data_IF_254306966532
#
_entry.id   IF_254306966532
#
_cell.length_a   1.000
_cell.length_b   1.000
_cell.length_c   1.000
_cell.angle_alpha   90.00
_cell.angle_beta   90.00
_cell.angle_gamma   90.00
#
_symmetry.space_group_name_H-M   'P 1'
#
loop_
_entity.id
_entity.type
_entity.pdbx_description
1 polymer ?
#
# COMPACT_ATOMS: atom_id res chain seq x y z
N UNK A 1 -17.15 8.87 -45.00
CA UNK A 1 -17.77 9.79 -43.92
C UNK A 1 -16.57 10.63 -43.42
N UNK A 2 -16.61 12.15 -42.74
CA UNK A 2 -15.67 12.94 -42.38
C UNK A 2 -14.92 12.31 -41.13
N UNK A 3 -13.37 11.93 -41.34
CA UNK A 3 -12.02 11.34 -40.62
C UNK A 3 -12.46 12.77 -39.25
N UNK A 4 -13.16 12.35 -38.68
CA UNK A 4 -13.05 13.57 -36.98
C UNK A 4 -11.47 13.38 -36.73
N UNK A 5 -10.45 14.25 -36.71
CA UNK A 5 -9.05 14.28 -36.26
C UNK A 5 -8.86 14.78 -34.66
N UNK A 6 -8.13 13.78 -33.73
CA UNK A 6 -7.65 14.01 -32.54
C UNK A 6 -6.68 14.24 -32.48
N UNK A 7 -6.28 15.02 -32.04
CA UNK A 7 -5.07 15.48 -31.37
C UNK A 7 -4.85 15.34 -29.92
N UNK A 8 -3.54 14.85 -29.80
CA UNK A 8 -2.96 14.55 -28.21
C UNK A 8 -2.68 15.36 -27.57
N UNK A 9 -3.39 15.04 -26.50
CA UNK A 9 -3.49 16.69 -25.46
C UNK A 9 -2.61 16.61 -23.93
N UNK A 10 -3.01 15.43 -23.99
CA UNK A 10 -1.81 14.62 -22.61
C UNK A 10 -2.01 13.65 -22.04
N UNK A 11 -2.04 13.16 -21.06
CA UNK A 11 -2.55 11.92 -19.94
C UNK A 11 -2.46 12.01 -18.93
N UNK A 12 -3.57 10.80 -18.41
CA UNK A 12 -4.45 11.27 -17.07
C UNK A 12 -3.03 10.92 -16.16
N UNK A 13 -3.21 11.43 -14.81
CA UNK A 13 -2.18 11.24 -13.52
C UNK A 13 -3.09 10.51 -13.04
N UNK A 14 -2.16 9.43 -11.99
CA UNK A 14 -2.82 8.65 -10.99
C UNK A 14 -2.15 8.69 -9.52
N UNK A 15 -2.56 9.87 -8.89
CA UNK A 15 -1.83 10.32 -7.57
C UNK A 15 -0.37 9.90 -7.80
N UNK A 16 0.41 9.32 -5.96
CA UNK A 16 1.64 9.77 -6.06
C UNK A 16 2.21 8.20 -5.76
N UNK A 17 2.12 7.15 -7.01
CA UNK A 17 2.64 6.51 -6.42
C UNK A 17 3.36 5.86 -8.62
N UNK A 18 4.25 4.99 -8.07
CA UNK A 18 5.68 4.67 -9.28
C UNK A 18 4.61 3.41 -10.47
N UNK A 19 3.52 3.61 -10.41
CA UNK A 19 3.29 3.41 -12.07
C UNK A 19 3.26 3.94 -13.15
N UNK A 20 4.44 3.40 -13.73
CA UNK A 20 5.18 4.44 -14.77
C UNK A 20 4.14 4.58 -16.31
N UNK A 21 2.92 3.84 -16.96
CA UNK A 21 2.24 3.21 -17.55
C UNK A 21 0.88 4.04 -17.66
N UNK A 22 0.58 5.08 -18.28
CA UNK A 22 -1.03 5.74 -18.15
C UNK A 22 -1.72 6.04 -19.32
N UNK A 23 -2.90 6.44 -19.44
CA UNK A 23 -3.60 6.62 -20.47
C UNK A 23 -3.30 8.07 -21.06
N UNK A 24 -3.73 7.77 -22.67
CA UNK A 24 -3.39 9.08 -23.08
C UNK A 24 -4.70 9.65 -23.51
N UNK A 25 -4.57 10.78 -23.40
CA UNK A 25 -5.96 12.20 -23.62
C UNK A 25 -5.77 12.62 -24.95
N UNK A 26 -6.74 13.28 -25.37
CA UNK A 26 -6.95 13.77 -26.64
C UNK A 26 -7.84 14.54 -26.84
N UNK A 27 -8.09 15.73 -27.65
CA UNK A 27 -9.13 16.85 -27.95
C UNK A 27 -9.43 16.42 -29.48
N UNK A 28 -10.42 16.37 -29.69
CA UNK A 28 -11.15 16.27 -30.91
C UNK A 28 -10.75 17.77 -31.29
N UNK A 29 -10.53 17.98 -32.70
CA UNK A 29 -10.64 19.48 -33.31
C UNK A 29 -11.62 20.17 -33.16
N UNK A 30 -11.03 21.86 -32.38
CA UNK A 30 -12.47 22.22 -32.56
C UNK A 30 -13.69 22.10 -31.55
N UNK A 31 -13.14 21.60 -29.99
CA UNK A 31 -13.72 21.13 -29.33
C UNK A 31 -12.75 21.04 -28.11
N UNK A 32 -13.34 21.66 -26.89
CA UNK A 32 -12.81 21.76 -25.34
C UNK A 32 -12.67 20.25 -24.79
N UNK A 33 -13.96 19.28 -25.57
CA UNK A 33 -14.08 17.92 -24.87
C UNK A 33 -12.82 17.51 -25.11
N UNK A 34 -12.45 16.95 -23.87
CA UNK A 34 -11.10 15.50 -23.70
C UNK A 34 -11.41 14.25 -23.97
N UNK A 35 -10.90 13.41 -24.44
CA UNK A 35 -11.45 12.19 -25.09
C UNK A 35 -10.17 11.21 -24.62
N UNK A 36 -10.90 9.85 -24.43
CA UNK A 36 -10.20 8.60 -24.05
C UNK A 36 -10.04 7.97 -25.44
N UNK A 37 -8.65 7.29 -25.55
CA UNK A 37 -9.21 6.49 -26.82
C UNK A 37 -9.62 4.61 -26.34
N UNK A 38 -10.53 4.44 -26.99
CA UNK A 38 -10.87 2.78 -27.22
C UNK A 38 -10.37 2.37 -27.99
N UNK A 39 -9.38 1.02 -27.64
CA UNK A 39 -8.47 0.41 -28.27
C UNK A 39 -8.71 -1.22 -28.19
N UNK A 40 -8.02 -1.61 -29.06
CA UNK A 40 -7.59 -2.92 -29.18
C UNK A 40 -6.12 -3.09 -28.55
N UNK A 41 -6.37 -4.98 -28.04
CA UNK A 41 -4.91 -5.20 -27.39
C UNK A 41 -3.80 -4.86 -28.11
N UNK A 42 -3.60 -4.37 -29.36
CA UNK A 42 -2.41 -4.04 -29.66
C UNK A 42 -2.32 -2.19 -29.80
N UNK A 43 -3.33 -1.35 -29.48
CA UNK A 43 -3.63 -0.33 -29.31
C UNK A 43 -3.83 0.57 -30.59
N UNK A 44 -4.28 -0.22 -31.02
CA UNK A 44 -5.48 0.22 -32.32
C UNK A 44 -6.87 1.27 -32.12
N UNK A 45 -6.73 2.36 -32.61
CA UNK A 45 -7.93 3.12 -31.90
C UNK A 45 -9.03 3.08 -32.81
N UNK A 46 -10.04 2.11 -31.99
CA UNK A 46 -11.06 2.08 -32.58
C UNK A 46 -12.97 2.58 -32.01
N UNK A 47 -12.84 3.82 -31.79
CA UNK A 47 -13.28 4.87 -31.33
C UNK A 47 -12.71 5.36 -29.94
N UNK A 48 -13.57 6.80 -29.44
CA UNK A 48 -13.23 7.62 -27.89
C UNK A 48 -14.38 7.54 -27.38
N UNK A 49 -13.69 7.69 -26.25
CA UNK A 49 -14.82 8.05 -25.06
C UNK A 49 -14.56 9.10 -24.35
N UNK A 50 -15.73 9.86 -24.26
CA UNK A 50 -15.19 11.53 -23.81
C UNK A 50 -15.12 11.14 -22.30
N UNK A 51 -14.48 11.71 -21.66
CA UNK A 51 -14.18 12.24 -20.40
C UNK A 51 -14.23 13.55 -19.89
N UNK A 52 -15.07 13.21 -18.76
CA UNK A 52 -15.89 14.57 -18.05
C UNK A 52 -14.94 15.54 -17.54
N UNK A 53 -14.67 16.79 -17.32
CA UNK A 53 -13.62 17.71 -16.88
C UNK A 53 -13.78 17.72 -15.51
N UNK A 54 -12.77 17.93 -14.77
CA UNK A 54 -12.45 17.34 -13.66
C UNK A 54 -12.50 16.20 -13.05
N UNK A 55 -12.99 14.66 -13.90
CA UNK A 55 -13.05 13.72 -13.12
C UNK A 55 -11.67 13.10 -12.83
N UNK A 56 -10.53 13.62 -13.75
CA UNK A 56 -8.77 13.50 -13.58
C UNK A 56 -8.61 14.27 -13.68
N UNK A 57 -7.10 14.33 -12.94
CA UNK A 57 -5.57 15.49 -13.30
C UNK A 57 -4.85 15.00 -14.42
N UNK A 58 -4.92 15.91 -15.62
CA UNK A 58 -4.32 15.45 -16.77
C UNK A 58 -3.06 16.07 -17.07
N UNK A 59 -2.24 15.33 -17.17
CA UNK A 59 -0.76 15.88 -17.29
C UNK A 59 -0.56 16.04 -18.92
N UNK A 60 -0.26 17.61 -18.94
CA UNK A 60 0.22 17.56 -20.22
C UNK A 60 1.72 17.58 -20.74
N UNK A 61 2.36 16.70 -21.78
CA UNK A 61 3.73 16.36 -21.19
C UNK A 61 4.06 17.37 -23.55
N UNK A 62 5.53 17.02 -23.36
CA UNK A 62 5.97 17.22 -24.68
C UNK A 62 6.00 16.13 -25.53
N UNK A 63 5.66 16.37 -26.61
CA UNK A 63 5.62 15.19 -27.85
C UNK A 63 6.87 15.25 -28.61
N UNK A 64 7.92 14.02 -28.41
CA UNK A 64 8.69 14.80 -29.28
C UNK A 64 8.66 14.11 -31.10
N UNK A 65 7.97 13.68 -31.27
CA UNK A 65 7.44 12.25 -32.88
C UNK A 65 6.41 12.92 -32.77
N UNK A 66 6.00 13.90 -33.95
CA UNK A 66 5.03 14.50 -34.35
C UNK A 66 3.98 13.45 -34.90
N UNK A 67 4.51 12.50 -35.21
CA UNK A 67 3.80 11.24 -35.49
C UNK A 67 2.45 10.96 -34.53
N UNK A 68 2.48 11.27 -33.26
CA UNK A 68 1.89 10.57 -32.17
C UNK A 68 1.16 11.91 -31.92
N UNK A 69 1.54 13.14 -32.33
CA UNK A 69 0.27 14.48 -32.13
C UNK A 69 -1.11 14.13 -32.94
N UNK A 70 -1.17 13.89 -33.71
CA UNK A 70 -2.14 13.76 -34.53
C UNK A 70 -2.95 12.17 -34.75
N UNK A 71 -3.73 11.68 -34.64
CA UNK A 71 -4.63 10.15 -34.41
C UNK A 71 -6.21 10.34 -35.03
N UNK A 72 -6.84 9.64 -35.67
CA UNK A 72 -7.98 9.30 -36.27
C UNK A 72 -8.57 7.70 -36.00
N UNK A 73 -9.85 6.96 -36.07
CA UNK A 73 -9.80 6.03 -35.61
C UNK A 73 -9.30 5.12 -36.76
N UNK A 74 -8.78 3.91 -36.11
CA UNK A 74 -7.67 3.31 -37.59
C UNK A 74 -6.42 3.67 -36.87
N UNK A 75 -6.01 4.55 -36.75
CA UNK A 75 -4.53 4.91 -35.86
C UNK A 75 -3.78 3.93 -34.42
N UNK A 76 -2.66 3.72 -34.31
CA UNK A 76 -2.25 3.64 -32.99
C UNK A 76 -2.40 4.60 -32.15
N UNK A 77 -2.78 4.78 -30.98
CA UNK A 77 -2.66 5.04 -29.69
C UNK A 77 -1.54 5.26 -29.01
N UNK A 78 -0.53 6.35 -29.13
CA UNK A 78 0.37 6.45 -27.97
C UNK A 78 0.09 5.80 -26.53
N UNK A 79 1.21 5.25 -26.08
CA UNK A 79 1.32 5.12 -24.75
C UNK A 79 1.84 5.72 -23.72
N UNK A 80 1.17 6.97 -23.29
CA UNK A 80 2.08 7.64 -22.24
C UNK A 80 2.87 7.06 -21.30
N UNK A 81 3.80 7.37 -21.04
CA UNK A 81 4.83 6.96 -19.72
C UNK A 81 5.05 7.81 -18.25
N UNK A 82 4.79 7.37 -17.59
CA UNK A 82 5.35 8.48 -16.31
C UNK A 82 6.22 7.98 -15.35
N UNK A 83 7.33 9.66 -15.36
CA UNK A 83 8.55 9.50 -14.18
C UNK A 83 8.61 10.78 -13.70
N UNK A 84 8.01 10.41 -12.16
CA UNK A 84 7.95 11.45 -11.50
C UNK A 84 6.77 12.95 -11.75
N UNK A 85 7.15 14.07 -12.34
CA UNK A 85 6.17 14.56 -13.09
C UNK A 85 5.99 14.75 -14.47
N UNK A 86 6.91 14.23 -14.90
CA UNK A 86 7.35 13.96 -16.07
C UNK A 86 6.43 13.08 -16.95
N UNK A 87 5.91 13.43 -18.35
CA UNK A 87 4.88 12.31 -19.02
C UNK A 87 5.99 12.16 -20.47
N UNK A 88 5.99 10.97 -21.22
CA UNK A 88 6.63 10.90 -22.68
C UNK A 88 5.44 9.89 -22.93
N UNK A 89 5.97 10.23 -24.25
CA UNK A 89 4.72 9.12 -25.47
C UNK A 89 4.99 8.81 -26.19
N UNK A 90 4.99 7.05 -26.33
CA UNK A 90 5.67 6.22 -27.05
C UNK A 90 5.06 5.81 -28.05
N UNK A 91 5.27 5.44 -29.10
CA UNK A 91 4.50 4.48 -29.97
C UNK A 91 4.16 3.12 -29.61
N UNK A 92 3.25 2.18 -29.46
CA UNK A 92 3.12 1.25 -28.73
C UNK A 92 3.90 0.06 -29.33
N UNK A 93 4.33 0.04 -30.94
CA UNK A 93 5.66 -0.86 -31.69
C UNK A 93 6.87 -0.11 -31.68
N UNK A 94 7.13 0.43 -30.96
CA UNK A 94 8.51 1.34 -30.70
C UNK A 94 9.35 0.05 -30.21
N UNK A 95 10.55 0.12 -30.88
CA UNK A 95 11.75 -0.71 -29.85
C UNK A 95 12.64 -0.19 -28.78
N UNK A 96 13.01 -0.82 -28.24
CA UNK A 96 14.16 -0.03 -27.00
C UNK A 96 14.70 1.20 -27.45
N UNK A 97 15.58 0.74 -28.88
CA UNK A 97 16.43 1.44 -29.59
C UNK A 97 15.96 3.00 -29.62
N UNK A 98 14.23 2.26 -30.45
CA UNK A 98 13.59 3.73 -30.72
C UNK A 98 13.37 4.61 -29.89
N UNK A 99 12.35 4.17 -28.53
CA UNK A 99 12.55 4.73 -27.19
C UNK A 99 13.45 5.38 -26.59
N UNK A 100 14.53 4.72 -26.53
CA UNK A 100 15.59 6.08 -26.19
C UNK A 100 16.34 7.15 -27.33
N UNK A 101 16.24 6.57 -28.64
CA UNK A 101 16.35 7.62 -29.64
C UNK A 101 15.25 9.52 -29.37
N UNK A 102 14.17 8.80 -29.01
CA UNK A 102 13.16 9.73 -29.01
C UNK A 102 12.83 10.18 -27.61
N UNK A 103 12.96 9.67 -26.56
CA UNK A 103 12.98 9.72 -25.36
C UNK A 103 14.26 9.25 -24.35
N UNK A 104 15.45 9.72 -24.81
CA UNK A 104 16.86 9.71 -24.02
C UNK A 104 16.94 9.97 -22.30
N UNK A 105 15.80 10.67 -22.03
CA UNK A 105 15.68 11.08 -20.57
C UNK A 105 14.85 10.11 -19.91
N UNK A 106 14.08 8.88 -20.36
CA UNK A 106 13.28 8.03 -19.92
C UNK A 106 14.30 6.62 -19.30
N UNK A 107 13.74 6.64 -17.77
CA UNK A 107 14.66 5.32 -17.51
C UNK A 107 14.32 4.62 -18.14
N UNK A 108 15.50 3.28 -17.31
CA UNK A 108 15.41 2.14 -18.27
C UNK A 108 14.33 1.00 -17.24
N UNK A 109 13.61 1.20 -16.63
CA UNK A 109 13.17 0.37 -15.60
C UNK A 109 11.70 0.78 -16.17
N UNK A 110 11.28 2.05 -16.81
CA UNK A 110 9.97 2.67 -16.74
C UNK A 110 10.10 1.96 -18.32
N UNK A 111 10.82 1.71 -19.81
CA UNK A 111 10.87 1.38 -20.81
C UNK A 111 10.85 -0.35 -20.62
N UNK A 112 11.10 -0.78 -19.33
CA UNK A 112 11.18 -2.63 -19.26
C UNK A 112 9.61 -2.67 -19.00
N UNK A 113 8.94 -1.52 -18.25
CA UNK A 113 7.73 -2.08 -17.31
C UNK A 113 6.41 -1.63 -18.87
N UNK A 114 7.01 -1.02 -19.62
CA UNK A 114 6.26 -0.99 -20.58
C UNK A 114 6.28 -1.98 -21.79
N UNK A 115 7.12 -2.39 -22.36
CA UNK A 115 7.49 -3.42 -22.54
C UNK A 115 6.97 -4.97 -21.96
N UNK A 116 7.13 -5.18 -20.81
CA UNK A 116 6.41 -6.51 -20.35
C UNK A 116 4.98 -6.51 -20.51
N UNK A 117 4.61 -4.66 -20.39
CA UNK A 117 3.00 -4.46 -20.38
C UNK A 117 2.16 -5.01 -21.31
N UNK A 118 3.46 -4.84 -22.62
CA UNK A 118 2.97 -4.85 -24.13
C UNK A 118 3.06 -6.27 -24.81
N UNK A 119 3.73 -6.92 -23.95
CA UNK A 119 4.21 -8.65 -24.21
C UNK A 119 3.08 -9.54 -23.76
N UNK A 120 2.66 -8.85 -22.54
CA UNK A 120 1.54 -9.30 -22.02
C UNK A 120 0.41 -9.45 -22.36
N UNK A 121 0.13 -8.36 -22.84
CA UNK A 121 -1.08 -8.19 -23.78
C UNK A 121 -1.65 -8.87 -25.16
N UNK A 122 -0.22 -8.39 -25.97
CA UNK A 122 -0.01 -9.81 -26.89
C UNK A 122 0.19 -11.18 -27.09
N UNK A 123 0.29 -11.21 -26.18
CA UNK A 123 0.36 -13.24 -25.42
C UNK A 123 -1.08 -13.44 -25.34
N UNK A 124 -1.82 -12.80 -24.68
CA UNK A 124 -3.44 -12.97 -24.26
C UNK A 124 -4.27 -12.91 -25.40
N UNK A 125 -4.00 -11.95 -26.91
CA UNK A 125 -4.73 -11.80 -27.19
C UNK A 125 -4.76 -13.19 -28.54
N UNK A 126 -4.59 -14.19 -28.19
CA UNK A 126 -4.83 -14.87 -29.12
C UNK A 126 -5.16 -16.05 -29.75
N UNK A 127 -6.39 -15.92 -28.50
CA UNK A 127 -7.69 -17.28 -28.47
C UNK A 127 -9.01 -16.49 -28.32
N UNK A 128 -9.71 -16.88 -30.03
CA UNK A 128 -10.91 -16.42 -30.77
C UNK A 128 -11.10 -15.71 -31.83
N UNK A 129 -11.20 -16.19 -32.93
CA UNK A 129 -11.68 -14.93 -33.77
C UNK A 129 -12.59 -14.82 -34.36
N UNK A 130 -13.88 -15.49 -33.53
CA UNK A 130 -15.72 -14.99 -33.89
C UNK A 130 -16.53 -14.27 -33.03
N UNK A 131 -16.71 -13.16 -33.41
CA UNK A 131 -17.81 -12.65 -33.38
C UNK A 131 -18.24 -11.03 -34.24
N UNK A 132 -19.03 -11.02 -35.24
CA UNK A 132 -19.44 -10.03 -35.35
C UNK A 132 -20.34 -8.96 -34.87
N UNK A 133 -20.03 -7.87 -35.23
CA UNK A 133 -21.12 -6.68 -34.58
C UNK A 133 -21.11 -6.28 -33.36
N UNK A 134 -20.53 -6.79 -32.31
CA UNK A 134 -20.66 -7.40 -30.66
C UNK A 134 -19.05 -6.22 -30.85
N UNK A 135 -18.36 -6.20 -31.37
CA UNK A 135 -16.77 -5.80 -31.35
C UNK A 135 -16.83 -4.81 -30.82
N UNK A 136 -17.91 -3.72 -30.74
CA UNK A 136 -18.09 -2.41 -30.21
C UNK A 136 -18.06 -2.50 -28.44
N UNK A 137 -17.92 -3.79 -27.56
CA UNK A 137 -18.45 -3.47 -26.28
C UNK A 137 -17.56 -4.44 -26.04
N UNK A 138 -16.82 -5.37 -26.99
CA UNK A 138 -15.77 -5.90 -26.77
C UNK A 138 -14.41 -5.78 -26.52
N UNK A 139 -13.76 -4.05 -26.31
CA UNK A 139 -12.53 -3.63 -25.67
C UNK A 139 -12.65 -3.57 -24.15
N UNK A 140 -13.29 -4.35 -23.82
CA UNK A 140 -13.35 -4.34 -22.44
C UNK A 140 -13.11 -6.26 -21.62
N UNK A 141 -13.33 -6.83 -23.15
CA UNK A 141 -13.08 -8.28 -22.74
C UNK A 141 -11.86 -9.02 -22.58
N UNK A 142 -11.18 -8.17 -23.43
CA UNK A 142 -9.74 -8.29 -22.77
C UNK A 142 -9.24 -8.81 -21.59
N UNK A 143 -8.88 -9.52 -20.84
CA UNK A 143 -8.49 -9.89 -19.70
C UNK A 143 -7.41 -8.66 -19.01
N UNK A 144 -7.98 -8.09 -18.61
CA UNK A 144 -6.78 -6.31 -17.88
C UNK A 144 -5.75 -7.22 -17.66
N UNK A 145 -4.60 -6.81 -17.55
CA UNK A 145 -3.21 -7.13 -17.04
C UNK A 145 -3.34 -5.93 -16.06
N UNK A 146 -2.90 -6.19 -14.58
CA UNK A 146 -2.23 -5.64 -13.33
C UNK A 146 -1.93 -4.20 -13.51
N UNK A 147 -2.70 -3.31 -14.66
CA UNK A 147 -2.22 -1.88 -14.88
C UNK A 147 -3.34 -1.03 -14.40
N UNK A 148 -2.71 0.20 -14.24
CA UNK A 148 -3.88 1.30 -13.99
C UNK A 148 -4.35 1.96 -15.21
N UNK A 149 -3.81 1.84 -16.06
CA UNK A 149 -4.48 1.98 -17.76
C UNK A 149 -5.51 1.35 -17.74
N UNK A 150 -5.72 0.14 -17.67
CA UNK A 150 -7.35 -0.78 -18.15
C UNK A 150 -8.51 -0.24 -16.86
N UNK A 151 -8.17 -0.24 -15.63
CA UNK A 151 -8.81 0.32 -14.74
C UNK A 151 -9.39 1.94 -15.28
N UNK A 152 -8.60 2.47 -15.40
CA UNK A 152 -9.13 3.87 -15.74
C UNK A 152 -10.05 3.99 -17.20
N UNK A 153 -9.63 3.05 -18.27
CA UNK A 153 -10.25 2.77 -19.32
C UNK A 153 -11.85 2.43 -19.20
N UNK A 154 -11.76 1.68 -18.04
CA UNK A 154 -12.74 1.25 -17.74
C UNK A 154 -13.62 1.87 -17.22
N UNK A 155 -13.40 2.69 -15.96
CA UNK A 155 -14.01 3.86 -15.84
C UNK A 155 -14.32 4.64 -16.50
N UNK A 156 -13.56 5.36 -17.34
CA UNK A 156 -13.67 6.48 -18.55
C UNK A 156 -14.95 5.94 -19.37
N UNK A 157 -14.98 4.67 -19.87
CA UNK A 157 -16.65 4.01 -20.50
C UNK A 157 -17.44 4.19 -19.86
N UNK A 158 -17.74 3.99 -18.88
CA UNK A 158 -19.09 3.40 -17.97
C UNK A 158 -19.55 4.98 -17.84
N UNK A 159 -18.40 5.83 -17.28
CA UNK A 159 -19.11 7.41 -17.20
C UNK A 159 -19.20 7.92 -18.56
N UNK A 160 -18.75 7.52 -19.59
CA UNK A 160 -19.04 8.35 -20.89
C UNK A 160 -20.04 7.36 -21.57
N UNK A 161 -20.40 6.08 -21.01
CA UNK A 161 -22.05 5.67 -21.36
C UNK A 161 -22.69 6.42 -21.02
N UNK A 162 -23.04 6.88 -19.58
CA UNK A 162 -23.73 6.97 -19.19
C UNK A 162 -24.51 8.45 -19.14
N UNK A 163 -23.46 9.09 -19.44
CA UNK A 163 -23.21 10.64 -20.12
C UNK A 163 -23.93 11.47 -20.92
N UNK A 164 -24.02 9.89 -21.76
CA UNK A 164 -24.49 9.97 -23.71
C UNK A 164 -25.83 8.96 -23.50
N UNK A 165 -26.49 8.72 -22.26
CA UNK A 165 -27.55 8.03 -21.91
C UNK A 165 -27.61 6.91 -22.45
N UNK A 166 -26.48 6.13 -22.86
CA UNK A 166 -26.11 4.81 -23.56
C UNK A 166 -26.08 3.79 -22.47
N UNK A 167 -25.89 3.77 -21.36
CA UNK A 167 -26.38 2.97 -20.33
C UNK A 167 -27.74 2.37 -19.95
N UNK A 168 -27.99 1.60 -21.11
CA UNK A 168 -29.16 0.41 -20.72
C UNK A 168 -29.08 -0.88 -19.76
N UNK A 169 -29.67 -0.96 -19.44
CA UNK A 169 -29.91 -2.16 -18.35
C UNK A 169 -29.26 -3.31 -18.69
N UNK A 170 -29.56 -3.44 -19.87
CA UNK A 170 -28.71 -4.79 -20.40
C UNK A 170 -26.92 -4.44 -20.33
N UNK A 171 -26.75 -3.17 -20.73
CA UNK A 171 -25.32 -2.35 -20.51
C UNK A 171 -24.66 -2.69 -19.00
N UNK A 172 -25.81 -2.23 -17.93
CA UNK A 172 -25.29 -1.95 -16.60
C UNK A 172 -24.75 -2.86 -15.72
N UNK A 173 -25.68 -4.16 -16.54
CA UNK A 173 -25.71 -5.55 -16.02
C UNK A 173 -24.09 -6.49 -16.30
N UNK A 174 -24.05 -6.32 -18.11
CA UNK A 174 -22.31 -6.23 -18.96
C UNK A 174 -21.24 -5.88 -18.14
N UNK A 175 -21.49 -4.24 -17.20
CA UNK A 175 -20.43 -3.49 -16.95
C UNK A 175 -19.97 -4.17 -15.52
N UNK A 176 -21.37 -4.28 -14.79
CA UNK A 176 -20.95 -5.22 -13.43
C UNK A 176 -20.41 -6.66 -13.40
N UNK A 177 -20.91 -7.35 -14.13
CA UNK A 177 -20.92 -9.02 -14.70
C UNK A 177 -18.47 -8.90 -15.02
N UNK A 178 -18.15 -7.73 -16.32
CA UNK A 178 -16.75 -7.87 -16.13
C UNK A 178 -16.38 -7.23 -15.10
N UNK A 179 -16.37 -6.22 -14.06
CA UNK A 179 -16.07 -5.65 -13.32
C UNK A 179 -15.84 -6.75 -11.64
N UNK A 180 -16.68 -7.72 -11.66
CA UNK A 180 -17.22 -9.20 -10.78
C UNK A 180 -15.76 -9.72 -11.28
N UNK A 181 -15.62 -10.26 -12.68
CA UNK A 181 -14.72 -11.39 -13.04
C UNK A 181 -12.96 -10.61 -13.01
N UNK A 182 -13.35 -9.19 -13.08
CA UNK A 182 -11.89 -8.50 -13.22
C UNK A 182 -11.56 -8.47 -11.46
N UNK A 183 -12.84 -8.22 -10.40
CA UNK A 183 -12.17 -8.45 -9.44
C UNK A 183 -11.77 -9.69 -8.87
N UNK A 184 -12.38 -10.88 -9.51
CA UNK A 184 -11.79 -12.29 -9.23
C UNK A 184 -10.53 -12.50 -9.88
N UNK A 185 -10.12 -12.34 -10.53
CA UNK A 185 -8.59 -12.26 -11.25
C UNK A 185 -7.38 -11.70 -11.06
N UNK A 186 -7.93 -10.37 -10.47
CA UNK A 186 -6.92 -9.31 -10.51
C UNK A 186 -6.73 -8.15 -9.09
N UNK A 187 -7.75 -9.03 -8.36
CA UNK A 187 -7.84 -8.17 -6.77
C UNK A 187 -6.52 -8.67 -6.22
N UNK A 188 -6.08 -9.43 -5.47
CA UNK A 188 -4.95 -10.20 -5.28
C UNK A 188 -3.31 -9.01 -6.05
N UNK A 189 -3.65 -9.11 -7.23
CA UNK A 189 -2.08 -8.69 -7.57
C UNK A 189 -2.15 -7.04 -8.41
N UNK A 190 -3.52 -6.49 -8.17
CA UNK A 190 -3.62 -5.33 -8.00
C UNK A 190 -3.38 -4.04 -6.92
N UNK A 191 -2.87 -3.11 -6.52
CA UNK A 191 -2.38 -2.26 -5.97
C UNK A 191 -3.99 -1.68 -5.24
N UNK A 192 -4.12 -1.48 -4.18
CA UNK A 192 -5.61 -1.72 -3.21
C UNK A 192 -6.61 -0.42 -3.61
N UNK A 193 -5.95 0.55 -3.74
CA UNK A 193 -6.06 2.04 -4.21
C UNK A 193 -7.15 1.81 -5.91
N UNK A 194 -6.15 0.92 -6.79
CA UNK A 194 -6.62 0.51 -8.06
C UNK A 194 -8.20 -0.31 -8.14
N UNK A 195 -8.02 -1.33 -7.11
CA UNK A 195 -9.58 -1.88 -6.83
C UNK A 195 -10.23 -0.92 -6.19
N UNK A 196 -10.24 -0.19 -5.41
CA UNK A 196 -10.75 1.03 -4.57
C UNK A 196 -11.93 1.62 -6.16
N UNK A 197 -10.81 2.31 -6.59
CA UNK A 197 -11.33 2.98 -7.81
C UNK A 197 -12.44 2.40 -9.04
N UNK A 198 -12.09 1.10 -8.85
CA UNK A 198 -12.90 0.12 -9.73
C UNK A 198 -14.02 -0.26 -8.85
N UNK A 199 -14.23 -0.08 -7.62
CA UNK A 199 -15.48 -0.93 -6.82
C UNK A 199 -16.28 0.88 -6.48
N UNK A 200 -15.44 1.85 -6.72
CA UNK A 200 -15.98 3.16 -6.80
C UNK A 200 -16.91 3.67 -8.09
N UNK A 201 -16.83 2.95 -9.23
CA UNK A 201 -17.44 4.04 -10.19
C UNK A 201 -18.77 3.85 -9.81
N UNK A 202 -19.41 5.54 -10.22
CA UNK A 202 -20.62 5.80 -9.33
C UNK A 202 -21.53 5.21 -9.83
N UNK A 203 -21.74 5.28 -11.45
CA UNK A 203 -22.52 4.79 -12.17
C UNK A 203 -23.43 3.20 -12.36
N UNK A 204 -22.44 2.39 -11.57
CA UNK A 204 -22.27 1.13 -11.41
C UNK A 204 -22.09 0.51 -9.89
N UNK A 205 -22.16 1.62 -9.22
CA UNK A 205 -21.66 1.35 -7.50
C UNK A 205 -22.45 0.20 -7.22
N UNK A 206 -21.25 -0.82 -6.29
CA UNK A 206 -22.17 -1.78 -5.80
C UNK A 206 -21.91 -1.26 -4.13
N UNK A 207 -23.32 -2.02 -3.52
CA UNK A 207 -23.27 -2.04 -2.34
C UNK A 207 -22.22 -2.27 -1.47
N UNK A 208 -22.11 -1.04 -0.67
CA UNK A 208 -21.07 -1.21 0.73
C UNK A 208 -20.71 -2.98 1.12
N UNK A 209 -21.77 -3.18 1.37
CA UNK A 209 -21.85 -5.02 1.80
C UNK A 209 -20.75 -5.99 0.87
N UNK A 210 -20.88 -5.32 -0.40
CA UNK A 210 -20.61 -6.40 -1.54
C UNK A 210 -18.99 -5.60 -1.60
N UNK A 211 -18.79 -4.03 -1.31
CA UNK A 211 -17.02 -3.54 -1.54
C UNK A 211 -16.35 -4.46 -0.16
N UNK A 212 -16.83 -4.36 0.98
CA UNK A 212 -16.46 -5.00 2.02
C UNK A 212 -15.70 -6.70 1.81
N UNK A 213 -16.85 -6.90 1.48
CA UNK A 213 -16.39 -8.72 1.14
C UNK A 213 -15.55 -8.76 -0.12
N UNK A 214 -14.97 -8.27 -0.97
CA UNK A 214 -14.43 -7.80 -1.79
C UNK A 214 -13.34 -7.82 -1.76
N UNK A 215 -12.74 -6.29 -0.51
CA UNK A 215 -11.56 -6.03 -0.09
C UNK A 215 -11.36 -7.18 0.81
N UNK A 216 -11.95 -8.00 1.90
CA UNK A 216 -12.08 -9.04 2.96
C UNK A 216 -11.08 -9.86 1.98
N UNK A 217 -12.18 -10.76 1.38
CA UNK A 217 -11.40 -11.63 0.57
C UNK A 217 -9.74 -11.33 -0.06
N UNK A 218 -9.91 -10.02 -0.62
CA UNK A 218 -8.39 -10.19 -1.07
C UNK A 218 -7.34 -9.79 -0.27
N UNK A 219 -7.61 -9.38 1.07
CA UNK A 219 -7.14 -9.47 1.78
C UNK A 219 -6.41 -10.25 2.65
N UNK A 220 -7.61 -11.40 2.60
CA UNK A 220 -7.39 -13.13 3.68
C UNK A 220 -6.17 -13.51 2.15
N UNK A 221 -6.47 -13.38 0.92
CA UNK A 221 -5.53 -14.02 -0.03
C UNK A 221 -4.02 -13.08 -0.16
N UNK A 222 -4.37 -11.71 0.01
CA UNK A 222 -2.56 -11.04 0.57
C UNK A 222 -2.37 -11.88 1.43
N UNK A 223 -2.99 -12.29 2.93
CA UNK A 223 -2.52 -12.27 4.01
C UNK A 223 -1.30 -14.08 4.17
N UNK A 224 -2.52 -14.76 3.21
CA UNK A 224 -1.68 -16.12 2.78
C UNK A 224 -0.55 -16.18 1.95
N UNK A 225 -0.56 -15.44 0.55
CA UNK A 225 0.31 -15.35 0.06
C UNK A 225 1.80 -14.14 0.07
N UNK A 226 1.63 -13.10 1.16
CA UNK A 226 2.97 -12.42 1.68
C UNK A 226 2.73 -12.65 2.68
N UNK A 227 1.81 -12.66 4.26
CA UNK A 227 2.09 -12.33 5.31
C UNK A 227 2.67 -11.22 5.58
N UNK A 228 3.71 -11.15 6.49
CA UNK A 228 4.38 -10.13 7.19
C UNK A 228 4.52 -8.81 5.95
N UNK A 229 4.95 -9.56 4.48
CA UNK A 229 5.93 -8.88 3.42
C UNK A 229 4.37 -7.70 2.91
N UNK A 230 3.27 -7.87 3.37
CA UNK A 230 2.06 -6.75 3.17
C UNK A 230 2.59 -5.24 3.07
N UNK A 231 2.89 -5.04 2.29
CA UNK A 231 3.25 -2.89 2.15
C UNK A 231 2.25 -2.31 3.58
N UNK A 232 3.15 -1.47 3.87
CA UNK A 232 2.32 -0.78 5.49
C UNK A 232 1.62 0.32 4.58
N UNK A 233 1.31 1.05 3.56
CA UNK A 233 0.74 1.85 2.89
C UNK A 233 -0.67 1.06 2.88
N UNK A 234 -0.21 -0.06 2.60
CA UNK A 234 -2.14 -1.15 2.46
C UNK A 234 -2.33 -1.54 3.69
N UNK A 235 -1.71 -2.00 4.40
CA UNK A 235 -1.88 -2.33 5.97
C UNK A 235 -2.98 -1.22 6.83
N UNK A 236 -2.36 -0.02 6.60
CA UNK A 236 -2.97 0.80 6.92
C UNK A 236 -4.46 0.99 6.35
N UNK A 237 -4.38 1.18 5.35
CA UNK A 237 -5.65 1.07 4.28
C UNK A 237 -6.68 0.15 4.76
N UNK A 238 -5.98 -0.93 5.00
CA UNK A 238 -7.19 -2.04 5.41
C UNK A 238 -7.62 -1.61 6.97
N UNK A 239 -6.77 -1.48 7.66
CA UNK A 239 -7.15 -1.24 8.83
C UNK A 239 -8.32 -0.08 8.78
N UNK A 240 -8.32 0.96 8.11
CA UNK A 240 -9.60 1.86 8.19
C UNK A 240 -10.55 1.00 7.68
N UNK A 241 -10.78 -0.24 6.42
CA UNK A 241 -11.72 -0.34 5.81
C UNK A 241 -12.21 -1.56 6.89
N UNK A 242 -11.21 -2.24 8.02
CA UNK A 242 -11.93 -3.31 9.35
C UNK A 242 -11.29 -2.55 10.19
N UNK A 243 -11.94 -1.91 11.19
CA UNK A 243 -11.22 -1.14 12.65
C UNK A 243 -11.48 -2.37 13.53
N UNK A 244 -12.38 -3.36 13.60
CA UNK A 244 -12.29 -4.04 14.29
C UNK A 244 -11.05 -5.47 13.95
N UNK A 245 -10.58 -5.02 12.71
CA UNK A 245 -9.62 -6.49 12.32
C UNK A 245 -10.14 -7.08 11.52
N UNK A 246 -9.34 -7.79 10.27
CA UNK A 246 -10.07 -8.18 9.24
C UNK A 246 -10.59 -10.01 9.46
N UNK A 247 -9.84 -10.37 11.15
CA UNK A 247 -10.15 -11.30 10.98
C UNK A 247 -11.35 -11.83 12.10
N UNK A 248 -12.08 -10.78 12.94
CA UNK A 248 -13.21 -10.60 13.11
C UNK A 248 -14.65 -10.18 12.08
N UNK A 249 -13.92 -9.79 10.94
CA UNK A 249 -14.97 -9.53 9.82
C UNK A 249 -15.27 -10.63 8.92
N UNK A 250 -13.81 -11.09 8.35
CA UNK A 250 -13.92 -12.66 8.42
C UNK A 250 -15.29 -13.79 9.02
N UNK A 251 -14.53 -13.98 10.67
CA UNK A 251 -15.50 -14.67 11.30
C UNK A 251 -17.15 -13.88 11.45
N UNK A 252 -17.44 -13.06 11.49
CA UNK A 252 -18.79 -12.76 11.10
C UNK A 252 -19.39 -12.72 9.88
N UNK A 253 -18.37 -12.78 8.66
CA UNK A 253 -19.38 -12.82 7.49
C UNK A 253 -19.19 -14.30 6.60
N UNK A 254 -17.92 -15.32 7.11
CA UNK A 254 -17.82 -16.44 6.58
C UNK A 254 -17.88 -17.79 7.80
N UNK A 255 -18.67 -17.33 8.63
CA UNK A 255 -19.82 -18.48 10.29
C UNK A 255 -19.42 -19.60 9.60
N UNK A 256 -19.65 -20.53 8.25
CA UNK A 256 -19.74 -21.37 7.79
C UNK A 256 -19.23 -21.82 6.37
N UNK A 257 -18.53 -20.90 5.78
CA UNK A 257 -18.21 -21.13 4.44
C UNK A 257 -16.62 -20.95 4.18
N UNK A 258 -15.98 -20.50 4.80
CA UNK A 258 -14.26 -20.66 4.94
C UNK A 258 -13.97 -21.28 5.98
N UNK A 259 -13.04 -22.13 6.07
CA UNK A 259 -12.34 -23.30 7.14
C UNK A 259 -11.24 -21.92 8.22
N UNK A 260 -12.06 -21.05 8.85
CA UNK A 260 -11.57 -19.77 9.43
C UNK A 260 -10.45 -20.76 10.47
N UNK A 261 -10.28 -21.63 10.64
CA UNK A 261 -9.78 -22.19 11.68
C UNK A 261 -8.32 -22.17 10.64
N UNK A 262 -8.28 -23.03 9.46
CA UNK A 262 -7.28 -23.17 8.31
C UNK A 262 -7.00 -21.47 8.24
N UNK A 263 -7.90 -20.85 7.91
CA UNK A 263 -6.78 -19.47 7.34
C UNK A 263 -5.75 -18.88 8.61
N UNK A 264 -6.21 -19.13 10.04
CA UNK A 264 -5.80 -18.61 11.13
C UNK A 264 -4.49 -19.67 11.15
N UNK A 265 -4.65 -20.67 11.12
CA UNK A 265 -3.49 -21.52 10.86
C UNK A 265 -2.74 -21.57 10.23
N UNK A 266 -2.93 -21.01 8.98
CA UNK A 266 -1.88 -20.79 7.72
C UNK A 266 -1.24 -19.57 8.12
N UNK A 267 -1.78 -18.24 8.49
CA UNK A 267 -1.31 -16.82 9.07
C UNK A 267 -0.52 -17.05 9.84
N UNK A 268 -0.78 -18.23 10.79
CA UNK A 268 0.45 -18.39 11.99
C UNK A 268 1.58 -18.70 11.80
N UNK A 269 1.38 -20.02 11.45
CA UNK A 269 2.27 -20.87 10.75
C UNK A 269 3.22 -19.84 9.62
N UNK A 270 2.73 -19.00 8.82
CA UNK A 270 3.70 -18.01 8.11
C UNK A 270 3.94 -16.89 8.55
N UNK A 271 3.07 -15.80 10.01
CA UNK A 271 3.60 -15.08 10.69
C UNK A 271 5.26 -15.72 11.57
N UNK A 272 5.00 -17.34 12.36
CA UNK A 272 5.82 -17.44 13.33
C UNK A 272 6.81 -18.13 12.61
N UNK A 273 7.09 -19.07 10.87
CA UNK A 273 8.42 -19.01 10.31
C UNK A 273 8.61 -18.01 9.69
N UNK A 274 8.24 -16.78 9.41
CA UNK A 274 8.78 -15.33 8.91
C UNK A 274 9.51 -15.46 10.17
N UNK A 275 9.32 -14.95 11.70
CA UNK A 275 10.07 -14.57 12.60
C UNK A 275 11.35 -15.31 12.68
N UNK A 276 11.01 -17.35 12.93
CA UNK A 276 11.93 -17.61 13.12
C UNK A 276 13.20 -18.12 12.09
N UNK A 277 12.72 -18.32 11.03
CA UNK A 277 13.19 -18.38 9.90
C UNK A 277 14.24 -17.11 9.85
N UNK A 278 14.23 -15.74 10.38
CA UNK A 278 15.13 -15.25 10.13
C UNK A 278 16.26 -15.14 11.30
N UNK A 279 15.74 -15.85 12.68
CA UNK A 279 16.83 -15.79 13.55
C UNK A 279 17.37 -17.17 12.97
N UNK A 280 17.28 -18.45 12.88
CA UNK A 280 18.11 -19.21 12.37
C UNK A 280 18.99 -18.87 11.29
N UNK A 281 19.20 -18.15 10.62
CA UNK A 281 19.95 -17.74 9.50
C UNK A 281 20.89 -16.68 10.20
N UNK A 282 20.82 -16.03 10.98
CA UNK A 282 21.19 -14.90 11.33
C UNK A 282 22.04 -15.18 12.62
N UNK A 283 21.60 -16.89 13.18
CA UNK A 283 22.35 -17.02 14.47
C UNK A 283 21.78 -16.46 15.61
N UNK A 284 20.97 -15.64 16.07
CA UNK A 284 20.86 -14.51 16.98
C UNK A 284 19.73 -15.01 17.39
N UNK A 285 19.47 -14.30 18.74
CA UNK A 285 18.45 -14.95 20.01
C UNK A 285 17.83 -14.07 19.88
N UNK A 286 16.09 -15.03 19.39
CA UNK A 286 14.58 -14.20 19.22
C UNK A 286 13.93 -13.42 20.15
N UNK A 287 14.45 -13.11 21.37
CA UNK A 287 14.38 -12.34 22.35
C UNK A 287 15.02 -11.68 22.53
N UNK A 288 16.58 -11.28 22.16
CA UNK A 288 17.25 -10.47 22.45
C UNK A 288 16.52 -8.93 22.02
N UNK A 289 16.09 -7.86 22.59
CA UNK A 289 15.67 -6.71 22.21
C UNK A 289 16.67 -5.81 21.14
N UNK A 290 17.86 -6.12 21.06
CA UNK A 290 18.96 -5.00 19.72
C UNK A 290 18.51 -5.98 18.52
N UNK A 291 18.18 -6.90 18.29
CA UNK A 291 18.24 -7.53 17.56
C UNK A 291 16.46 -6.99 16.25
N UNK A 292 16.26 -6.54 17.08
CA UNK A 292 14.76 -6.35 16.62
C UNK A 292 15.09 -4.61 16.54
N UNK A 293 15.06 -4.24 15.00
CA UNK A 293 14.59 -2.66 14.69
C UNK A 293 13.16 -1.65 14.87
N UNK A 294 13.46 -0.73 15.23
CA UNK A 294 12.15 0.09 15.41
C UNK A 294 10.89 0.07 14.34
N UNK A 295 11.72 0.31 13.36
CA UNK A 295 10.64 0.36 12.21
C UNK A 295 10.18 -1.20 11.54
N UNK A 296 10.80 -2.34 11.87
CA UNK A 296 10.41 -3.44 12.05
C UNK A 296 9.19 -3.46 13.01
N UNK A 297 9.21 -3.04 14.07
CA UNK A 297 8.01 -3.43 15.20
C UNK A 297 6.88 -2.38 14.96
N UNK A 298 7.17 -1.05 14.01
CA UNK A 298 5.99 -0.59 13.59
C UNK A 298 5.80 -1.05 12.59
N UNK A 299 6.32 -1.99 12.10
CA UNK A 299 5.23 -2.66 10.80
C UNK A 299 4.69 -3.89 11.41
N UNK A 300 5.31 -4.78 12.10
CA UNK A 300 4.87 -5.49 13.17
C UNK A 300 3.16 -4.78 13.79
N UNK A 301 3.34 -3.98 14.58
CA UNK A 301 1.98 -2.83 14.75
C UNK A 301 0.79 -2.96 14.37
N UNK A 302 1.39 -2.35 12.93
CA UNK A 302 0.46 -2.18 12.19
C UNK A 302 -0.57 -3.26 11.36
N UNK A 303 0.72 -4.60 11.13
CA UNK A 303 0.16 -5.57 10.82
C UNK A 303 -0.76 -6.53 11.49
N UNK A 304 -0.51 -6.24 13.03
CA UNK A 304 -1.56 -7.11 13.32
C UNK A 304 -2.60 -6.30 13.99
N UNK A 305 -2.51 -4.75 14.23
CA UNK A 305 -3.66 -4.38 14.22
C UNK A 305 -4.51 -3.73 12.79
N UNK A 306 -4.70 -4.45 11.82
CA UNK A 306 -4.81 -4.89 10.75
C UNK A 306 -5.38 -5.89 10.57
N UNK A 307 -4.60 -6.93 10.87
CA UNK A 307 -5.54 -8.53 10.49
C UNK A 307 -6.10 -8.50 12.12
N UNK A 308 -5.49 -8.41 13.46
CA UNK A 308 -6.68 -9.08 14.13
C UNK A 308 -7.33 -7.91 15.09
N UNK A 309 -6.82 -6.68 14.99
CA UNK A 309 -7.66 -5.38 15.81
C UNK A 309 -7.84 -5.75 17.25
N UNK A 310 -8.90 -6.11 17.30
CA UNK A 310 -8.90 -6.36 18.74
C UNK A 310 -9.12 -7.80 19.67
N UNK A 311 -9.26 -8.67 18.38
CA UNK A 311 -9.17 -9.90 18.36
C UNK A 311 -7.96 -10.47 19.30
N UNK A 312 -7.91 -11.95 19.86
CA UNK A 312 -7.31 -12.86 20.19
C UNK A 312 -5.69 -12.96 19.23
N UNK A 313 -4.57 -12.26 19.58
CA UNK A 313 -3.56 -13.17 18.53
C UNK A 313 -3.41 -14.52 19.36
N UNK A 314 -2.37 -15.25 18.25
CA UNK A 314 -2.04 -16.93 18.42
C UNK A 314 -1.05 -16.50 19.49
N UNK A 315 -1.49 -17.45 20.24
CA UNK A 315 -1.13 -18.06 21.97
C UNK A 315 0.84 -17.84 21.52
N UNK A 316 1.39 -19.07 20.27
CA UNK A 316 2.48 -18.85 19.74
C UNK A 316 3.17 -17.43 19.74
N UNK A 317 2.40 -16.59 18.70
CA UNK A 317 2.91 -15.62 18.66
C UNK A 317 3.25 -14.42 19.91
N UNK A 318 1.79 -14.61 20.53
CA UNK A 318 1.94 -13.99 21.72
C UNK A 318 2.88 -14.11 22.84
N UNK A 319 3.36 -15.54 23.02
CA UNK A 319 4.40 -15.89 23.88
C UNK A 319 5.65 -15.64 23.40
N UNK A 320 5.96 -15.67 22.25
CA UNK A 320 7.27 -14.85 21.38
C UNK A 320 7.02 -13.20 21.47
N UNK A 321 6.35 -12.20 21.49
CA UNK A 321 6.16 -11.13 21.58
C UNK A 321 6.31 -10.68 23.37
N UNK A 322 5.79 -11.38 24.22
CA UNK A 322 6.02 -11.28 25.45
C UNK A 322 6.70 -11.52 26.11
N UNK A 323 7.82 -12.48 25.07
CA UNK A 323 8.80 -12.51 25.82
C UNK A 323 9.89 -11.47 25.24
N UNK A 324 9.59 -11.13 24.39
CA UNK A 324 10.29 -10.54 24.11
C UNK A 324 10.13 -8.70 24.68
N UNK A 325 9.18 -9.09 24.99
CA UNK A 325 8.47 -7.69 25.87
C UNK A 325 9.59 -8.29 27.38
N UNK A 326 9.45 -9.22 28.02
CA UNK A 326 10.00 -9.46 29.36
C UNK A 326 11.32 -9.40 29.14
N UNK A 327 12.05 -9.66 28.05
CA UNK A 327 13.83 -9.26 27.91
C UNK A 327 13.85 -8.58 27.86
N UNK A 328 13.24 -7.10 26.88
CA UNK A 328 13.21 -5.69 27.00
C UNK A 328 13.00 -5.04 28.03
N UNK A 329 12.15 -5.70 29.31
CA UNK A 329 12.41 -5.34 30.60
C UNK A 329 13.49 -5.77 31.42
N UNK A 330 13.98 -6.87 31.68
CA UNK A 330 15.01 -7.67 32.17
C UNK A 330 16.07 -6.32 31.46
N UNK A 331 16.40 -6.49 30.22
CA UNK A 331 17.92 -5.87 29.69
C UNK A 331 17.61 -4.34 29.91
N UNK A 332 16.28 -3.27 30.43
CA UNK A 332 16.18 -2.33 31.04
C UNK A 332 17.20 -1.84 31.77
N UNK A 333 16.33 -3.30 32.58
CA UNK A 333 16.95 -3.54 34.30
C UNK A 333 18.28 -3.27 34.48
N UNK A 334 18.38 -4.29 33.56
CA UNK A 334 20.19 -4.82 34.20
C UNK A 334 21.31 -3.22 33.12
N UNK A 335 20.71 -2.82 32.82
CA UNK A 335 21.23 -0.89 32.61
C UNK A 335 21.00 -0.43 33.90
N UNK A 336 20.06 -0.86 34.90
CA UNK A 336 19.88 -0.17 35.92
C UNK A 336 19.88 -0.45 36.99
N UNK A 337 20.49 0.24 37.99
CA UNK A 337 20.51 -0.09 39.14
C UNK A 337 19.42 -0.52 40.33
N UNK A 338 18.51 0.05 39.90
CA UNK A 338 16.90 -0.21 40.93
C UNK A 338 15.67 -0.82 40.19
N UNK A 339 15.43 -1.62 39.88
CA UNK A 339 14.64 -2.85 39.27
C UNK A 339 12.97 -2.34 39.83
N UNK A 340 13.07 -2.53 40.96
CA UNK A 340 11.53 -1.58 41.32
C UNK A 340 11.46 -0.37 40.77
N UNK A 341 12.26 0.70 41.11
CA UNK A 341 12.24 1.86 40.58
C UNK A 341 11.54 2.17 39.09
N UNK A 342 12.34 1.22 38.01
CA UNK A 342 12.12 1.08 36.63
C UNK A 342 10.57 0.83 36.24
N UNK A 343 10.39 -0.62 37.02
CA UNK A 343 9.16 -1.15 36.72
C UNK A 343 8.16 -0.27 36.96
N UNK A 344 8.28 0.49 38.13
CA UNK A 344 6.96 1.95 38.69
C UNK A 344 7.72 2.85 37.45
N UNK A 345 8.06 3.49 37.08
CA UNK A 345 8.38 4.35 36.38
C UNK A 345 7.70 4.03 34.80
N UNK A 346 7.89 2.67 34.39
CA UNK A 346 7.59 2.27 33.09
C UNK A 346 5.78 1.87 33.12
N UNK A 347 5.61 1.22 34.18
CA UNK A 347 4.08 0.98 34.49
C UNK A 347 3.15 2.11 34.97
N UNK A 348 3.33 2.89 36.24
CA UNK A 348 3.06 3.94 37.30
C UNK A 348 3.27 5.14 37.14
N UNK A 349 4.57 5.46 36.40
CA UNK A 349 4.85 7.13 35.85
C UNK A 349 4.43 8.03 36.24
N UNK A 350 5.64 8.28 37.19
CA UNK A 350 5.22 10.25 37.61
C UNK A 350 7.15 10.54 37.78
N UNK A 351 7.17 11.00 36.40
CA UNK A 351 8.96 11.81 36.21
C UNK A 351 8.39 13.37 36.46
N UNK A 352 8.11 13.82 37.76
CA UNK A 352 8.66 15.14 38.15
C UNK A 352 9.80 15.77 38.23
N UNK A 353 10.09 16.84 38.31
CA UNK A 353 11.72 17.58 38.79
C UNK A 353 12.25 16.89 39.98
N UNK A 354 11.23 16.61 40.96
CA UNK A 354 11.90 15.59 42.20
C UNK A 354 12.45 14.31 41.97
N UNK A 355 11.84 13.65 40.48
CA UNK A 355 12.41 12.44 40.61
C UNK A 355 13.55 12.30 39.42
N UNK A 356 14.25 13.45 38.83
CA UNK A 356 15.26 13.34 38.04
C UNK A 356 16.72 12.65 38.74
N UNK A 357 17.21 12.75 40.01
CA UNK A 357 17.78 11.93 40.71
C UNK A 357 17.35 10.49 41.05
N UNK A 358 16.28 10.45 41.04
CA UNK A 358 15.59 8.54 40.58
C UNK A 358 15.58 8.06 39.30
N UNK A 359 15.63 8.86 38.67
CA UNK A 359 15.42 8.45 37.32
C UNK A 359 16.91 8.11 36.59
N UNK A 360 17.99 8.95 37.14
CA UNK A 360 19.40 9.00 36.92
C UNK A 360 19.94 7.99 37.60
N UNK A 361 19.54 7.41 39.14
CA UNK A 361 20.08 6.21 39.56
C UNK A 361 19.54 4.99 39.39
N UNK A 362 18.34 5.00 38.80
CA UNK A 362 17.29 4.20 38.08
C UNK A 362 18.60 3.04 36.71
N UNK A 363 18.53 4.51 35.79
CA UNK A 363 18.92 4.01 34.86
C UNK A 363 20.63 3.50 34.96
N UNK A 364 20.95 3.55 36.35
CA UNK A 364 22.20 3.07 36.37
C UNK A 364 23.72 4.16 36.72
N UNK A 365 22.89 4.93 36.38
CA UNK A 365 23.82 6.26 36.47
C UNK A 365 24.47 6.56 38.34
N UNK A 366 25.36 6.14 38.37
CA UNK A 366 25.87 6.68 39.73
C UNK A 366 26.45 7.71 39.90
N UNK A 367 26.61 8.12 40.80
CA UNK A 367 27.55 9.35 40.99
C UNK A 367 28.75 9.64 40.23
N UNK A 368 29.67 8.15 40.30
CA UNK A 368 30.99 7.91 39.90
C UNK A 368 30.97 7.64 38.33
N UNK A 369 29.72 7.38 37.41
CA UNK A 369 29.37 7.35 36.05
C UNK A 369 28.95 8.59 35.85
N UNK A 370 28.38 9.68 36.57
CA UNK A 370 28.33 11.31 35.94
C UNK A 370 29.82 11.68 35.11
N UNK A 371 30.95 10.43 35.53
CA UNK A 371 32.54 10.85 35.33
C UNK A 371 32.54 10.25 33.42
N UNK A 372 31.20 9.50 33.04
CA UNK A 372 30.93 9.27 31.17
C UNK A 372 30.78 10.31 30.34
N UNK A 373 32.11 10.94 29.58
CA UNK A 373 31.74 11.75 28.40
C UNK A 373 30.14 11.71 27.93
N UNK A 374 30.60 13.39 27.81
CA UNK A 374 29.15 13.39 26.90
C UNK A 374 28.26 12.47 26.08
N UNK A 375 29.09 12.02 25.08
CA UNK A 375 28.79 10.89 24.04
C UNK A 375 28.43 10.18 24.49
N UNK A 376 28.81 9.63 25.57
CA UNK A 376 28.06 7.75 26.42
C UNK A 376 27.14 7.81 27.01
N UNK A 377 26.86 8.94 27.78
CA UNK A 377 25.56 9.55 28.47
C UNK A 377 24.54 9.79 27.28
N UNK A 378 24.99 10.15 26.39
CA UNK A 378 23.81 10.46 25.12
C UNK A 378 23.96 8.76 24.42
N UNK A 379 24.64 7.84 23.99
CA UNK A 379 24.24 6.92 23.69
C UNK A 379 23.56 5.99 24.74
N UNK A 380 23.64 5.83 26.08
CA UNK A 380 23.13 5.14 27.37
C UNK A 380 21.47 6.16 27.49
N UNK A 381 21.23 7.49 26.95
CA UNK A 381 19.82 7.97 27.06
C UNK A 381 19.01 7.16 25.58
N UNK A 382 19.78 7.28 24.40
CA UNK A 382 19.44 6.75 22.84
C UNK A 382 18.98 5.65 23.56
N UNK A 383 19.33 4.40 24.07
CA UNK A 383 19.40 3.25 24.08
C UNK A 383 18.31 3.34 24.71
N UNK A 384 17.90 3.38 26.00
CA UNK A 384 16.59 3.56 27.10
C UNK A 384 15.50 4.28 26.44
N UNK A 385 15.45 5.27 25.41
CA UNK A 385 14.43 5.85 24.34
C UNK A 385 14.17 5.10 23.51
N UNK A 386 15.15 4.17 22.63
CA UNK A 386 14.87 3.13 21.83
C UNK A 386 13.72 2.03 22.57
N UNK A 387 14.62 1.26 23.77
CA UNK A 387 14.05 0.41 24.59
C UNK A 387 12.24 0.44 24.41
N UNK A 388 12.31 1.58 25.30
CA UNK A 388 10.80 2.75 25.70
C UNK A 388 9.77 2.04 24.49
N UNK A 389 10.58 2.72 23.58
CA UNK A 389 9.38 3.11 22.15
C UNK A 389 9.39 1.67 21.79
N UNK A 390 10.16 0.50 21.65
CA UNK A 390 10.26 -1.27 21.75
C UNK A 390 9.47 -1.82 22.26
N UNK A 391 9.14 -1.60 23.88
CA UNK A 391 8.10 -1.82 24.83
C UNK A 391 6.96 -1.15 24.56
N UNK A 392 6.87 0.09 23.98
CA UNK A 392 5.14 0.98 23.75
C UNK A 392 4.36 -0.20 22.34
N UNK A 393 5.69 -0.46 21.72
CA UNK A 393 5.03 -1.24 20.54
C UNK A 393 4.71 -2.45 20.55
N UNK A 394 5.61 -3.37 21.54
CA UNK A 394 5.15 -4.72 21.68
C UNK A 394 3.93 -4.78 22.67
N UNK A 395 3.96 -3.50 23.59
CA UNK A 395 2.37 -3.30 24.56
C UNK A 395 1.50 -3.33 23.81
N UNK A 396 1.18 -2.18 22.85
CA UNK A 396 -0.06 -2.30 21.78
C UNK A 396 0.02 -3.55 20.85
N UNK A 397 0.89 -3.92 20.66
CA UNK A 397 0.33 -6.03 20.01
C UNK A 397 0.04 -7.34 20.87
N UNK A 398 0.79 -6.90 22.00
CA UNK A 398 0.10 -8.04 23.29
C UNK A 398 -1.33 -7.31 23.78
N UNK A 399 -1.65 -6.31 24.35
CA UNK A 399 -2.40 -5.73 24.76
C UNK A 399 -3.71 -5.44 23.65
N UNK A 400 -3.56 -5.29 22.51
CA UNK A 400 -4.57 -5.43 21.75
C UNK A 400 -5.13 -3.67 21.81
N UNK A 401 -4.18 -2.78 21.91
CA UNK A 401 -4.83 -1.58 21.90
C UNK A 401 -3.44 -0.71 20.85
N UNK A 402 -4.58 0.51 20.43
CA UNK A 402 -4.22 1.38 19.20
C UNK A 402 -2.50 1.91 21.10
N UNK A 403 -1.65 2.41 19.89
CA UNK A 403 -0.53 3.08 20.84
C UNK A 403 -1.01 4.29 21.91
N UNK A 404 -2.02 4.84 20.91
CA UNK A 404 -2.06 5.76 21.43
C UNK A 404 -2.47 5.53 22.93
N UNK A 405 -3.45 4.56 23.03
CA UNK A 405 -4.36 3.64 24.54
C UNK A 405 -3.21 3.48 25.21
N UNK A 406 -2.35 2.61 24.44
CA UNK A 406 -1.00 2.19 25.46
C UNK A 406 -0.66 3.15 25.95
N UNK A 407 0.05 4.35 25.82
CA UNK A 407 0.41 5.58 25.98
C UNK A 407 -0.52 6.12 27.41
N UNK A 408 -1.60 6.00 26.79
CA UNK A 408 -2.45 6.65 27.97
C UNK A 408 -2.81 5.99 28.95
N UNK A 409 -2.43 4.57 28.78
CA UNK A 409 -3.49 3.61 29.89
C UNK A 409 -1.87 2.95 30.81
N UNK A 410 -0.69 2.85 30.04
CA UNK A 410 0.71 2.29 30.48
C UNK A 410 1.58 2.64 31.18
N UNK A 411 1.06 4.32 31.46
CA UNK A 411 2.27 5.73 31.68
C UNK A 411 3.19 5.70 30.77
N UNK A 412 3.29 4.80 29.50
CA UNK A 412 4.71 5.67 28.66
C UNK A 412 4.98 7.14 28.13
N UNK A 413 3.53 7.43 28.71
CA UNK A 413 3.33 9.26 28.32
C UNK A 413 4.48 10.30 28.98
N UNK A 414 3.96 9.62 30.70
CA UNK A 414 4.97 10.09 31.36
C UNK A 414 5.88 10.27 32.01
N UNK A 415 6.95 9.84 30.94
CA UNK A 415 8.26 9.79 30.69
C UNK A 415 9.08 11.08 30.02
N UNK A 416 9.26 11.86 30.68
CA UNK A 416 9.51 13.44 29.72
C UNK A 416 10.78 13.22 29.48
N UNK A 417 11.01 12.94 28.21
CA UNK A 417 12.55 12.65 27.49
C UNK A 417 13.25 14.18 27.67
N UNK A 418 12.28 15.36 27.99
CA UNK A 418 13.43 16.88 27.79
C UNK A 418 14.15 16.24 29.25
N UNK A 419 13.67 16.18 30.29
CA UNK A 419 14.33 15.99 31.21
C UNK A 419 15.54 15.10 31.52
N UNK A 420 15.77 13.93 30.35
CA UNK A 420 16.85 12.98 30.55
C UNK A 420 17.78 14.07 29.16
N UNK A 421 17.56 14.77 28.26
CA UNK A 421 18.66 16.02 27.88
C UNK A 421 19.22 16.79 28.93
N UNK A 422 18.31 17.70 30.03
CA UNK A 422 19.15 18.19 30.94
C UNK A 422 20.61 17.34 31.30
N UNK A 423 20.24 15.86 31.39
CA UNK A 423 21.03 15.20 31.81
C UNK A 423 22.35 15.40 31.36
N UNK A 424 22.14 15.07 29.88
CA UNK A 424 23.51 15.25 29.10
C UNK A 424 24.19 17.12 29.07
N UNK A 425 23.87 17.78 29.89
CA UNK A 425 24.40 19.46 30.43
C UNK A 425 24.88 19.13 31.80
N UNK A 426 24.30 18.17 32.46
CA UNK A 426 24.42 17.96 34.19
C UNK A 426 26.30 18.00 34.34
N UNK A 427 27.15 18.87 34.87
CA UNK A 427 28.08 18.94 35.18
C UNK A 427 29.10 19.89 34.21
N UNK A 428 28.58 20.56 33.76
CA UNK A 428 29.40 21.29 32.85
C UNK A 428 29.45 22.74 33.53
N UNK A 429 28.98 23.20 34.33
CA UNK A 429 29.16 23.90 35.56
C UNK A 429 30.12 24.23 36.39
#
# INVERSE_FOLDING_TARGET
>A
MVHQKYRLYGCLKFGSSTYPVTVPVYQRDRSNRLFVPKTDARFLILDFYSLDEGAYEVLIGEVRDQNLLRTDIGSFACVPLLEGNNSYFVDPNWSVQQIQKFEPKLAQNTIKAFLSLRERILKKSYNDPREDEEIVDNAFLEIPVSSRYWVSKFRAAVTSASNNGRLSSKRKIYFRNQRKEWIRRFSNKAPLVCLEQILEAPEIAIGNKSKTSIFLTRFALQLRSKGLSIPKSELKRYAQLFPNGAVAELQIRFRNAVDMAQVQRELNDNVYSAVLKRFDREHVDPFDPHTWQLDELKNWEVFFRSVYGKERIPKQVADLIDGLLNYSIAYLADISANYEDLEHLIYYGQAGPYNTPRLLNAVGMKSEELSLTKEKRAAVIERIRQLNSKMELLSAIVNRQSLDEVRETTGFKSIDYNNLKSILNYGEE
#
